data_IF_262041033352
#
_entry.id   IF_262041033352
#
_cell.length_a   1.000
_cell.length_b   1.000
_cell.length_c   1.000
_cell.angle_alpha   90.00
_cell.angle_beta   90.00
_cell.angle_gamma   90.00
#
_symmetry.space_group_name_H-M   'P 1'
#
loop_
_entity.id
_entity.type
_entity.pdbx_description
1 polymer ?
#
# COMPACT_ATOMS: atom_id res chain seq x y z
N UNK A 1 2.41 14.64 -4.26
CA UNK A 1 3.17 13.08 -3.59
C UNK A 1 3.56 12.86 -2.07
N UNK A 2 3.14 13.90 -1.10
CA UNK A 2 3.26 13.63 0.24
C UNK A 2 2.19 12.57 0.74
N UNK A 3 1.09 12.86 -0.08
CA UNK A 3 0.03 11.81 0.68
C UNK A 3 0.13 10.66 0.77
N UNK A 4 0.66 9.85 -0.40
CA UNK A 4 0.89 8.46 -0.67
C UNK A 4 2.06 8.01 -0.11
N UNK A 5 3.02 8.90 0.34
CA UNK A 5 3.80 8.56 1.33
C UNK A 5 3.42 8.15 2.69
N UNK A 6 3.21 9.07 2.90
CA UNK A 6 2.39 8.73 4.00
C UNK A 6 2.19 7.86 4.53
N UNK A 7 0.60 7.64 3.87
CA UNK A 7 -0.16 6.62 3.88
C UNK A 7 0.43 5.15 3.58
N UNK A 8 1.43 4.71 2.71
CA UNK A 8 2.38 3.95 3.22
C UNK A 8 3.06 3.59 4.22
N UNK A 9 3.86 4.74 5.08
CA UNK A 9 4.37 5.14 5.84
C UNK A 9 3.87 4.44 7.34
N UNK A 10 1.99 4.49 7.13
CA UNK A 10 1.22 4.69 8.19
C UNK A 10 0.84 2.62 7.85
N UNK A 11 1.03 2.23 6.84
CA UNK A 11 1.10 0.71 7.23
C UNK A 11 1.94 -0.17 7.61
N UNK A 12 3.30 0.34 6.99
CA UNK A 12 4.30 -0.06 8.22
C UNK A 12 4.87 0.15 9.39
N UNK A 13 4.17 1.37 10.09
CA UNK A 13 4.00 1.81 11.43
C UNK A 13 2.68 0.61 11.93
N UNK A 14 1.53 -0.12 11.37
CA UNK A 14 1.12 -0.68 11.79
C UNK A 14 1.91 -2.16 12.11
N UNK A 15 2.70 -2.43 11.02
CA UNK A 15 3.49 -3.55 10.82
C UNK A 15 4.29 -3.61 11.93
N UNK A 16 4.71 -2.26 12.30
CA UNK A 16 5.89 -2.04 13.07
C UNK A 16 5.66 -2.33 14.68
N UNK A 17 4.60 -1.80 14.96
CA UNK A 17 3.38 -2.09 16.06
C UNK A 17 3.34 -3.48 16.24
N UNK A 18 2.93 -4.51 15.08
CA UNK A 18 2.26 -5.58 15.50
C UNK A 18 3.67 -6.79 15.75
N UNK A 19 4.80 -6.44 15.28
CA UNK A 19 6.12 -7.05 15.50
C UNK A 19 6.36 -6.45 16.63
N UNK A 20 6.80 -5.06 17.28
CA UNK A 20 7.34 -4.86 18.40
C UNK A 20 6.29 -5.61 20.03
N UNK A 21 5.18 -5.65 19.50
CA UNK A 21 3.53 -5.77 20.65
C UNK A 21 4.02 -7.77 20.40
N UNK A 22 4.83 -8.59 19.60
CA UNK A 22 4.89 -10.16 19.12
C UNK A 22 3.30 -10.62 18.93
N UNK A 23 2.82 -9.94 18.60
CA UNK A 23 1.46 -10.36 18.06
C UNK A 23 0.99 -11.47 17.38
N UNK A 24 0.06 -12.61 17.94
CA UNK A 24 -0.42 -13.54 17.01
C UNK A 24 -0.43 -13.56 15.24
N UNK A 25 -0.85 -14.56 14.40
CA UNK A 25 -1.26 -14.15 13.28
C UNK A 25 -2.60 -13.97 13.38
N UNK A 26 -3.23 -14.18 14.14
CA UNK A 26 -4.69 -13.82 14.35
C UNK A 26 -4.74 -12.06 14.93
N UNK A 27 -4.11 -11.85 16.07
CA UNK A 27 -4.14 -10.44 16.21
C UNK A 27 -3.73 -9.76 15.58
N UNK A 28 -2.50 -9.97 14.59
CA UNK A 28 -1.78 -9.46 13.55
C UNK A 28 -2.73 -8.80 12.59
N UNK A 29 -3.59 -9.93 12.27
CA UNK A 29 -4.91 -9.98 11.46
C UNK A 29 -5.73 -8.83 11.63
N UNK A 30 -6.38 -8.41 12.95
CA UNK A 30 -7.19 -7.85 13.34
C UNK A 30 -6.76 -6.54 13.82
N UNK A 31 -5.54 -5.74 14.17
CA UNK A 31 -4.89 -4.91 13.71
C UNK A 31 -4.98 -4.52 12.73
N UNK A 32 -4.37 -5.36 11.53
CA UNK A 32 -4.17 -4.78 10.25
C UNK A 32 -5.63 -4.86 9.57
N UNK A 33 -7.02 -4.83 9.96
CA UNK A 33 -8.00 -4.65 9.68
C UNK A 33 -8.92 -3.69 10.38
N UNK A 34 -8.31 -3.39 11.32
CA UNK A 34 -8.73 -2.30 11.92
C UNK A 34 -8.04 -0.83 11.62
N UNK A 35 -6.51 -1.03 11.20
CA UNK A 35 -5.76 0.21 10.95
C UNK A 35 -5.30 0.27 9.60
N UNK A 36 -4.81 -0.90 8.84
CA UNK A 36 -4.36 -0.70 7.72
C UNK A 36 -5.40 -1.14 6.54
N UNK A 37 -6.67 -1.27 7.08
CA UNK A 37 -7.77 -1.76 5.78
C UNK A 37 -7.99 0.17 5.58
N UNK A 38 -8.52 1.10 6.77
CA UNK A 38 -8.97 2.10 5.69
C UNK A 38 -7.99 2.83 5.12
N UNK A 39 -6.86 2.94 5.83
CA UNK A 39 -5.63 3.66 4.91
C UNK A 39 -5.09 2.75 3.79
N UNK A 40 -5.20 1.43 3.32
CA UNK A 40 -5.07 0.64 2.32
C UNK A 40 -6.42 1.53 1.17
N UNK A 41 -7.29 1.22 1.46
CA UNK A 41 -8.65 1.93 1.05
C UNK A 41 -8.41 3.16 0.43
N UNK A 42 -7.98 4.06 1.16
CA UNK A 42 -7.88 5.44 1.03
C UNK A 42 -6.45 5.52 0.17
N UNK A 43 -5.44 5.04 0.08
CA UNK A 43 -4.18 4.56 -1.06
C UNK A 43 -4.76 4.57 -1.65
N UNK A 44 -5.67 3.32 -2.63
CA UNK A 44 -5.97 3.14 -3.64
C UNK A 44 -7.33 4.31 -4.41
N UNK A 45 -7.52 4.33 -3.39
CA UNK A 45 -8.62 5.86 -3.46
C UNK A 45 -7.84 6.53 -4.82
N UNK A 46 -6.79 6.99 -3.84
CA UNK A 46 -5.78 7.93 -4.48
C UNK A 46 -5.05 7.67 -5.23
N UNK A 47 -4.93 6.69 -5.84
CA UNK A 47 -3.97 6.29 -6.93
C UNK A 47 -5.18 6.42 -8.08
N UNK A 48 -5.93 5.54 -7.85
CA UNK A 48 -6.92 5.73 -8.66
C UNK A 48 -7.14 7.07 -9.36
N UNK A 49 -7.57 8.01 -8.36
CA UNK A 49 -7.67 9.15 -9.15
C UNK A 49 -6.70 10.33 -9.70
N UNK A 50 -5.84 9.86 -9.37
CA UNK A 50 -4.48 10.03 -10.16
C UNK A 50 -4.31 9.68 -11.23
N UNK A 51 -4.16 8.30 -11.59
CA UNK A 51 -4.48 7.09 -12.60
C UNK A 51 -4.32 8.08 -13.42
N UNK A 52 -5.70 8.63 -13.59
CA UNK A 52 -6.40 9.27 -14.78
C UNK A 52 -5.70 10.89 -14.89
N UNK A 53 -4.76 11.70 -13.97
CA UNK A 53 -4.15 12.62 -14.37
C UNK A 53 -3.03 12.07 -14.65
N UNK A 54 -2.36 10.93 -14.90
CA UNK A 54 -0.86 10.33 -15.37
C UNK A 54 -1.22 9.97 -16.37
N UNK A 55 -0.17 10.20 -17.71
CA UNK A 55 -0.49 9.66 -19.43
C UNK A 55 -0.04 8.46 -18.67
N UNK A 56 -0.85 7.43 -19.74
CA UNK A 56 -0.72 5.75 -20.11
C UNK A 56 0.91 5.06 -19.82
N UNK A 57 0.85 5.57 -20.92
CA UNK A 57 2.67 5.48 -21.38
C UNK A 57 3.73 5.94 -20.35
N UNK A 58 3.21 6.99 -19.59
CA UNK A 58 4.40 7.49 -18.98
C UNK A 58 4.62 6.65 -17.57
N UNK A 59 5.63 6.49 -16.98
CA UNK A 59 6.50 5.34 -16.07
C UNK A 59 6.18 5.52 -14.59
N UNK A 60 4.80 6.83 -14.56
CA UNK A 60 4.30 6.73 -13.19
C UNK A 60 2.72 5.76 -13.38
N UNK A 61 2.26 6.01 -14.83
CA UNK A 61 1.12 5.36 -15.38
C UNK A 61 1.24 3.84 -15.48
N UNK A 62 2.42 3.43 -15.78
CA UNK A 62 2.40 2.49 -15.88
C UNK A 62 2.50 1.32 -14.59
N UNK A 63 3.31 2.18 -13.77
CA UNK A 63 3.41 1.85 -12.31
C UNK A 63 1.87 1.68 -11.55
N UNK A 64 0.82 2.94 -11.88
CA UNK A 64 -0.47 2.56 -11.28
C UNK A 64 -0.93 1.83 -11.36
N UNK A 65 -1.05 1.25 -13.01
CA UNK A 65 -1.50 0.21 -13.89
C UNK A 65 -1.19 -0.87 -12.80
N UNK A 66 0.10 -1.35 -12.93
CA UNK A 66 0.67 -2.47 -12.27
C UNK A 66 0.56 -2.72 -11.02
N UNK A 67 0.07 -1.72 -9.97
CA UNK A 67 -0.22 -1.06 -8.61
C UNK A 67 -1.62 -2.03 -8.28
N UNK A 68 -2.24 -1.28 -9.25
CA UNK A 68 -3.90 -1.46 -9.30
C UNK A 68 -4.44 -3.02 -9.69
N UNK A 69 -3.50 -3.40 -10.99
CA UNK A 69 -3.71 -4.97 -11.24
C UNK A 69 -3.27 -5.94 -10.11
N UNK A 70 -2.79 -5.29 -9.41
CA UNK A 70 -2.26 -6.48 -8.16
C UNK A 70 -3.12 -5.89 -6.81
N UNK A 71 -3.83 -4.93 -6.75
CA UNK A 71 -4.58 -4.39 -5.60
C UNK A 71 -5.67 -5.37 -4.75
N UNK A 72 -6.15 -6.17 -5.30
CA UNK A 72 -6.44 -7.49 -5.03
C UNK A 72 -5.78 -8.15 -4.01
N UNK A 73 -4.44 -8.72 -4.72
CA UNK A 73 -3.31 -9.54 -4.29
C UNK A 73 -3.21 -9.13 -3.05
N UNK A 74 -2.82 -7.81 -3.07
CA UNK A 74 -2.47 -7.53 -2.12
C UNK A 74 -2.97 -6.73 -0.83
N UNK A 75 -4.45 -6.97 -0.78
CA UNK A 75 -5.36 -6.74 0.01
C UNK A 75 -4.93 -8.17 0.72
N UNK A 76 -4.44 -9.49 0.41
CA UNK A 76 -4.45 -11.03 1.12
C UNK A 76 -3.74 -10.61 2.50
N UNK A 77 -2.57 -10.25 2.39
CA UNK A 77 -1.91 -10.19 3.56
C UNK A 77 -2.22 -9.79 4.86
N UNK A 78 -3.34 -8.28 4.82
CA UNK A 78 -4.13 -8.40 5.45
C UNK A 78 -5.20 -9.47 5.91
N UNK A 79 -5.79 -10.26 5.20
CA UNK A 79 -6.19 -11.20 6.51
C UNK A 79 -5.64 -12.63 6.56
N UNK A 80 -4.21 -12.72 5.81
CA UNK A 80 -3.28 -14.09 7.10
C UNK A 80 -2.22 -12.66 7.33
N UNK A 81 -2.20 -13.34 8.65
CA UNK A 81 -1.12 -12.91 9.43
C UNK A 81 -0.14 -13.19 9.60
N UNK A 82 0.36 -14.45 8.50
CA UNK A 82 1.49 -14.84 8.14
C UNK A 82 2.44 -14.59 6.93
N UNK A 83 2.10 -14.01 6.09
CA UNK A 83 2.10 -13.00 5.01
C UNK A 83 2.76 -11.69 5.43
N UNK A 84 3.59 -11.01 5.01
CA UNK A 84 4.07 -9.95 5.18
C UNK A 84 3.87 -8.71 4.09
N UNK A 85 3.93 -7.60 4.47
CA UNK A 85 3.27 -6.60 3.45
C UNK A 85 4.63 -6.83 2.48
N UNK A 86 4.39 -6.81 0.77
CA UNK A 86 5.15 -6.98 -0.51
C UNK A 86 6.09 -5.48 -0.33
N UNK A 87 7.25 -5.61 -0.39
CA UNK A 87 7.99 -4.62 0.12
C UNK A 87 8.51 -4.48 -1.76
N UNK A 88 8.21 -4.84 -2.32
CA UNK A 88 8.67 -4.78 -4.19
C UNK A 88 7.30 -4.24 -4.82
N UNK A 89 6.31 -4.18 -3.63
CA UNK A 89 5.27 -3.71 -4.10
C UNK A 89 5.02 -2.40 -3.89
N UNK A 90 5.32 -2.14 -2.71
CA UNK A 90 5.68 -0.31 -1.67
C UNK A 90 6.53 0.00 -2.52
N UNK A 91 7.97 -0.70 -2.78
CA UNK A 91 9.28 0.35 -3.35
C UNK A 91 8.67 0.82 -5.25
N UNK A 92 7.78 -0.02 -5.27
CA UNK A 92 7.09 0.45 -6.99
C UNK A 92 6.10 1.51 -6.83
N UNK A 93 5.08 1.32 -5.65
CA UNK A 93 4.18 2.55 -5.61
C UNK A 93 4.79 3.37 -5.19
N UNK A 94 5.90 3.88 -4.03
CA UNK A 94 6.50 5.11 -3.73
C UNK A 94 7.05 5.71 -5.27
N UNK A 95 7.88 4.72 -5.76
CA UNK A 95 8.72 4.88 -6.95
C UNK A 95 8.05 5.69 -7.91
N UNK A 96 6.49 4.86 -8.49
CA UNK A 96 5.31 5.94 -9.16
C UNK A 96 5.18 7.08 -8.75
N UNK A 97 5.17 7.60 -7.25
CA UNK A 97 4.87 8.09 -6.64
C UNK A 97 5.85 9.78 -6.97
N UNK A 98 7.10 9.45 -6.53
CA UNK A 98 8.58 9.95 -6.81
C UNK A 98 8.86 10.55 -7.83
N UNK A 99 8.30 9.68 -9.23
CA UNK A 99 8.90 9.99 -10.17
C UNK A 99 8.15 11.13 -11.29
N UNK A 100 6.33 10.67 -10.88
CA UNK A 100 5.92 11.69 -11.24
C UNK A 100 5.55 13.06 -10.86
N UNK A 101 6.15 13.32 -9.87
CA UNK A 101 6.14 14.97 -9.18
C UNK A 101 8.00 15.99 -9.84
N UNK A 102 8.50 15.19 -10.50
CA UNK A 102 9.72 15.84 -10.83
C UNK A 102 9.38 16.41 -12.15
#
# INVERSE_FOLDING_TARGET
AETAVLLIQELYAVERLARDKNLDPEQTKELRLEKSLPTYNLLGKWISSNMYKALPKSPIGIAFRYTIERWDELGHYMYDGRLQLDNNWVENAIRAIAVGYA
#
